data_IF_180272920487
#
_entry.id   IF_180272920487
#
_cell.length_a   1.000
_cell.length_b   1.000
_cell.length_c   1.000
_cell.angle_alpha   90.00
_cell.angle_beta   90.00
_cell.angle_gamma   90.00
#
_symmetry.space_group_name_H-M   'P 1'
#
loop_
_entity.id
_entity.type
_entity.pdbx_description
1 polymer ?
#
# COMPACT_ATOMS: atom_id res chain seq x y z
N UNK A 1 13.39 -16.44 7.22
CA UNK A 1 13.26 -15.30 8.45
C UNK A 1 13.53 -16.21 9.64
N UNK A 2 13.20 -17.23 9.97
CA UNK A 2 13.34 -18.25 11.26
C UNK A 2 14.60 -18.42 11.61
N UNK A 3 14.76 -19.16 10.31
CA UNK A 3 16.88 -19.86 10.36
C UNK A 3 17.35 -18.41 10.26
N UNK A 4 16.79 -17.33 10.06
CA UNK A 4 18.10 -16.00 10.17
C UNK A 4 18.33 -15.64 11.74
N UNK A 5 16.79 -16.20 12.34
CA UNK A 5 16.96 -15.49 13.80
C UNK A 5 15.70 -14.44 14.22
N UNK A 6 14.36 -14.35 12.95
CA UNK A 6 13.70 -13.28 12.87
C UNK A 6 12.43 -14.15 13.51
N UNK A 7 11.49 -13.45 13.82
CA UNK A 7 10.15 -13.35 14.68
C UNK A 7 9.54 -12.58 14.18
N UNK A 8 7.90 -13.86 13.67
CA UNK A 8 7.14 -13.59 13.01
C UNK A 8 6.10 -12.33 14.19
N UNK A 9 5.61 -11.38 13.50
CA UNK A 9 5.34 -10.20 14.45
C UNK A 9 3.95 -10.07 13.82
N UNK A 10 3.56 -9.66 13.15
CA UNK A 10 2.51 -9.47 12.32
C UNK A 10 2.26 -11.02 11.11
N UNK A 11 1.36 -11.36 10.89
CA UNK A 11 1.09 -12.39 9.68
C UNK A 11 0.40 -11.50 8.73
N UNK A 12 -0.51 -10.64 8.88
CA UNK A 12 -1.39 -9.56 7.90
C UNK A 12 -0.46 -8.90 7.24
N UNK A 13 0.72 -7.93 8.04
CA UNK A 13 1.79 -7.34 7.30
C UNK A 13 3.13 -7.95 6.56
N UNK A 14 2.86 -9.14 7.01
CA UNK A 14 4.29 -9.94 6.89
C UNK A 14 5.42 -9.22 7.24
N UNK A 15 5.23 -9.31 9.00
CA UNK A 15 6.29 -8.10 9.81
C UNK A 15 7.19 -9.31 10.51
N UNK A 16 8.35 -9.39 10.15
CA UNK A 16 9.62 -9.75 11.31
C UNK A 16 10.31 -9.18 11.33
N UNK A 17 10.80 -9.74 13.38
CA UNK A 17 11.82 -8.93 13.93
C UNK A 17 12.77 -9.07 13.72
N UNK A 18 14.13 -9.14 14.54
CA UNK A 18 14.89 -9.11 14.81
C UNK A 18 15.90 -8.19 15.56
N UNK A 19 16.36 -7.94 16.89
CA UNK A 19 16.77 -7.25 17.77
C UNK A 19 15.85 -5.86 17.98
N UNK A 20 16.04 -4.70 16.95
CA UNK A 20 15.78 -3.50 16.43
C UNK A 20 15.58 -3.12 15.06
N UNK A 21 15.35 -4.42 14.37
CA UNK A 21 14.97 -4.56 12.97
C UNK A 21 13.79 -4.67 12.72
N UNK A 22 13.04 -4.24 11.83
CA UNK A 22 11.62 -4.64 11.45
C UNK A 22 12.17 -4.71 9.79
N UNK A 23 11.43 -5.74 9.67
CA UNK A 23 11.58 -6.37 8.55
C UNK A 23 9.90 -6.66 7.24
N UNK A 24 9.04 -6.31 6.66
CA UNK A 24 8.62 -6.05 6.01
C UNK A 24 8.13 -6.56 4.57
N UNK A 25 7.22 -7.27 4.25
CA UNK A 25 7.20 -7.67 2.67
C UNK A 25 5.98 -7.16 2.03
N UNK A 26 5.78 -6.63 0.97
CA UNK A 26 4.52 -6.20 0.58
C UNK A 26 4.75 -6.69 -0.94
N UNK A 27 3.74 -7.03 -2.18
CA UNK A 27 3.63 -7.56 -3.43
C UNK A 27 2.75 -6.05 -4.26
N UNK A 28 3.48 -6.10 -5.21
CA UNK A 28 3.05 -4.66 -6.28
C UNK A 28 2.05 -5.76 -7.06
N UNK A 29 1.82 -6.81 -7.19
CA UNK A 29 1.08 -7.40 -7.96
C UNK A 29 0.12 -7.83 -8.22
N UNK A 30 -0.64 -7.66 -6.80
CA UNK A 30 -1.49 -7.52 -5.74
C UNK A 30 -2.91 -6.49 -6.90
N UNK A 31 -2.00 -5.36 -7.25
CA UNK A 31 -2.61 -4.22 -6.70
C UNK A 31 -3.70 -4.23 -7.86
N UNK A 32 -3.63 -5.24 -9.21
CA UNK A 32 -4.90 -5.19 -10.00
C UNK A 32 -5.78 -5.70 -9.40
N UNK A 33 -5.50 -6.82 -9.08
CA UNK A 33 -7.02 -7.40 -8.32
C UNK A 33 -7.41 -6.74 -6.98
N UNK A 34 -6.84 -5.95 -6.55
CA UNK A 34 -7.17 -5.41 -4.98
C UNK A 34 -8.13 -4.28 -5.87
N UNK A 35 -7.18 -3.20 -6.46
CA UNK A 35 -8.09 -1.95 -6.56
C UNK A 35 -8.21 -1.41 -8.33
N UNK A 36 -8.13 -2.94 -8.92
CA UNK A 36 -7.88 -2.61 -10.75
C UNK A 36 -7.11 -1.85 -11.25
N UNK A 37 -6.23 -1.64 -10.77
CA UNK A 37 -5.28 -0.59 -11.00
C UNK A 37 -4.01 -1.76 -11.35
N UNK A 38 -3.40 -1.72 -12.90
CA UNK A 38 -2.27 -2.53 -13.50
C UNK A 38 -1.44 -1.65 -13.38
N UNK A 39 0.05 -2.33 -12.97
CA UNK A 39 0.79 -1.58 -12.46
C UNK A 39 1.61 -1.08 -13.86
N UNK A 40 1.51 -1.70 -15.07
CA UNK A 40 1.45 -1.13 -16.17
C UNK A 40 1.12 0.14 -16.70
N UNK A 41 -0.44 0.21 -16.04
CA UNK A 41 -1.00 1.78 -16.27
C UNK A 41 -0.45 2.74 -14.92
N UNK A 42 0.47 2.60 -14.36
CA UNK A 42 0.89 3.40 -13.37
C UNK A 42 2.03 4.13 -13.80
N UNK A 43 1.87 5.51 -13.87
CA UNK A 43 3.24 6.17 -14.65
C UNK A 43 4.73 5.73 -14.09
N UNK A 44 5.69 5.93 -14.53
CA UNK A 44 7.27 5.95 -14.15
C UNK A 44 7.71 6.72 -14.00
N UNK A 45 8.20 7.82 -13.12
CA UNK A 45 8.62 8.61 -13.28
C UNK A 45 10.19 8.79 -13.06
N UNK A 46 10.49 9.53 -13.72
CA UNK A 46 12.30 9.55 -13.42
C UNK A 46 12.64 10.81 -13.11
N UNK A 47 13.14 11.18 -11.72
CA UNK A 47 13.64 12.70 -11.42
C UNK A 47 15.20 12.39 -10.76
N UNK A 48 16.23 13.07 -10.72
CA UNK A 48 17.53 12.93 -10.62
C UNK A 48 18.07 11.45 -9.91
N UNK A 49 18.26 10.65 -10.80
CA UNK A 49 18.42 9.01 -11.20
C UNK A 49 17.99 8.38 -10.36
N UNK A 50 16.74 8.83 -9.83
CA UNK A 50 15.67 7.94 -8.76
C UNK A 50 14.93 7.57 -9.94
N UNK A 51 13.79 6.22 -9.68
CA UNK A 51 13.12 5.91 -10.73
C UNK A 51 11.98 5.01 -9.59
N UNK A 52 10.78 5.91 -10.22
CA UNK A 52 9.36 5.49 -9.24
C UNK A 52 8.32 5.62 -10.13
N UNK A 53 7.44 4.56 -9.58
CA UNK A 53 6.06 4.16 -10.05
C UNK A 53 5.19 5.61 -9.16
N UNK A 54 3.76 6.59 -10.00
CA UNK A 54 3.25 7.74 -9.21
C UNK A 54 2.00 7.46 -9.85
N UNK A 55 0.58 6.81 -9.11
CA UNK A 55 -0.62 6.67 -9.60
C UNK A 55 -0.71 8.06 -9.44
N UNK A 56 -1.58 8.04 -10.48
CA UNK A 56 -2.78 9.63 -11.09
C UNK A 56 -4.16 9.04 -9.82
N UNK A 57 -4.49 10.32 -9.87
CA UNK A 57 -5.44 11.16 -8.93
C UNK A 57 -6.58 9.85 -8.80
N UNK A 58 -7.20 9.53 -9.89
CA UNK A 58 -7.99 8.37 -10.06
C UNK A 58 -7.70 7.21 -9.50
N UNK A 59 -6.82 6.95 -9.80
CA UNK A 59 -5.95 5.74 -9.74
C UNK A 59 -5.59 5.50 -7.51
N UNK A 60 -5.15 6.49 -7.34
CA UNK A 60 -5.18 6.81 -5.92
C UNK A 60 -6.74 6.92 -5.23
N UNK A 61 -7.59 7.24 -5.89
CA UNK A 61 -8.91 7.18 -5.34
C UNK A 61 -9.30 5.87 -5.61
N UNK A 62 -9.13 5.02 -6.74
CA UNK A 62 -9.86 3.49 -6.62
C UNK A 62 -8.82 2.58 -5.43
N UNK A 63 -7.64 2.98 -5.27
CA UNK A 63 -6.62 2.55 -4.36
C UNK A 63 -7.53 2.62 -2.81
N UNK A 64 -7.63 3.97 -2.62
CA UNK A 64 -8.45 4.31 -1.36
C UNK A 64 -9.50 3.55 -0.61
N UNK A 65 -10.37 3.82 -2.07
CA UNK A 65 -11.59 3.34 -2.24
C UNK A 65 -11.56 1.58 -2.05
N UNK A 66 -10.55 0.81 -2.43
CA UNK A 66 -10.36 -0.44 -2.01
C UNK A 66 -10.34 -0.69 -0.47
N UNK A 67 -8.98 0.10 -0.38
CA UNK A 67 -8.47 0.43 1.26
C UNK A 67 -9.31 0.12 2.32
N UNK A 68 -10.39 0.86 1.98
CA UNK A 68 -11.22 1.54 3.12
C UNK A 68 -12.35 -0.01 3.21
N UNK A 69 -12.61 -0.94 2.24
CA UNK A 69 -13.36 -1.86 2.61
C UNK A 69 -12.54 -3.16 3.19
N UNK A 70 -11.24 -3.14 3.25
CA UNK A 70 -10.83 -4.04 3.62
C UNK A 70 -10.56 -4.28 5.76
N UNK A 71 -11.21 -4.73 6.03
CA UNK A 71 -11.83 -4.81 7.27
C UNK A 71 -10.78 -5.06 8.02
N UNK A 72 -9.68 -5.27 7.78
CA UNK A 72 -7.91 -5.62 8.93
C UNK A 72 -7.82 -3.73 8.88
N UNK A 73 -8.06 -3.55 7.32
CA UNK A 73 -7.35 -1.74 7.37
C UNK A 73 -8.03 -0.88 7.96
N UNK A 74 -9.97 -1.26 8.09
CA UNK A 74 -10.68 -0.04 8.28
C UNK A 74 -10.81 -0.12 10.19
N UNK A 75 -10.23 -1.48 10.71
CA UNK A 75 -9.78 -1.25 12.56
C UNK A 75 -9.03 -1.06 12.63
N UNK A 76 -7.52 -0.61 11.89
CA UNK A 76 -6.09 -0.39 12.21
C UNK A 76 -6.18 1.18 11.48
N UNK A 77 -6.77 2.06 11.01
CA UNK A 77 -6.66 2.90 9.97
C UNK A 77 -6.53 4.38 10.36
N UNK A 78 -7.47 4.25 11.46
CA UNK A 78 -8.18 5.44 12.42
C UNK A 78 -8.44 6.95 11.15
N UNK A 79 -9.43 6.17 10.53
CA UNK A 79 -10.29 7.00 9.30
C UNK A 79 -9.46 7.58 8.13
N UNK A 80 -7.85 7.34 7.94
CA UNK A 80 -7.35 8.22 7.48
C UNK A 80 -7.44 7.87 5.85
N UNK A 81 -8.05 7.25 5.76
CA UNK A 81 -8.22 6.94 4.09
C UNK A 81 -9.76 7.52 3.23
N UNK A 82 -10.82 7.38 4.82
CA UNK A 82 -11.93 8.37 4.40
C UNK A 82 -11.39 9.72 4.00
N UNK A 83 -11.14 10.43 4.70
CA UNK A 83 -10.42 11.66 4.56
C UNK A 83 -9.76 11.70 2.89
N UNK A 84 -9.29 10.91 2.92
CA UNK A 84 -8.18 11.02 1.58
C UNK A 84 -9.06 10.71 0.44
N UNK A 85 -9.93 10.18 0.73
CA UNK A 85 -11.08 9.52 -0.61
C UNK A 85 -12.11 10.46 -0.75
N UNK A 86 -12.57 11.70 -0.13
CA UNK A 86 -13.44 13.02 0.71
C UNK A 86 -12.13 14.02 -0.30
N UNK A 87 -11.26 13.99 0.35
CA UNK A 87 -10.22 15.38 -0.83
C UNK A 87 -10.65 14.69 -2.51
N UNK A 88 -9.99 13.67 -2.79
CA UNK A 88 -9.65 13.22 -3.95
C UNK A 88 -11.46 13.43 -4.88
N UNK A 89 -12.17 13.06 -4.63
CA UNK A 89 -13.77 13.18 -4.41
C UNK A 89 -14.02 14.74 -5.01
N UNK A 90 -13.39 16.15 -3.93
CA UNK A 90 -13.82 17.18 -4.42
C UNK A 90 -12.77 17.70 -5.47
N UNK A 91 -11.37 17.24 -5.68
CA UNK A 91 -10.78 17.51 -6.42
C UNK A 91 -10.37 16.87 -7.85
N UNK A 92 -11.14 15.91 -8.14
CA UNK A 92 -11.38 15.22 -9.12
C UNK A 92 -12.63 16.16 -10.13
#
# INVERSE_FOLDING_TARGET
>A
MKDLGYVLIDIHEHEFQKDRVSVEFGSIDSLLDFAGVSESDIELIHIEGITFRLPSLEQYLSIYKASSQDSYRNDHNNNKDFKKIEWLERHL
#
